data_IF_194217865003
#
_entry.id   IF_194217865003
#
_cell.length_a   1.000
_cell.length_b   1.000
_cell.length_c   1.000
_cell.angle_alpha   90.00
_cell.angle_beta   90.00
_cell.angle_gamma   90.00
#
_symmetry.space_group_name_H-M   'P 1'
#
loop_
_entity.id
_entity.type
_entity.pdbx_description
1 polymer ?
#
# COMPACT_ATOMS: atom_id res chain seq x y z
N UNK A 1 30.32 17.68 -5.99
CA UNK A 1 30.05 16.22 -6.66
C UNK A 1 28.85 15.61 -5.58
N UNK A 2 27.75 15.24 -6.66
CA UNK A 2 26.70 14.18 -6.14
C UNK A 2 25.70 14.69 -4.78
N UNK A 3 25.12 15.19 -4.98
CA UNK A 3 24.08 15.37 -3.76
C UNK A 3 22.70 14.08 -4.47
N UNK A 4 22.60 12.94 -4.52
CA UNK A 4 21.65 12.32 -4.36
C UNK A 4 20.70 11.96 -3.77
N UNK A 5 20.04 13.17 -4.44
CA UNK A 5 18.29 13.00 -3.94
C UNK A 5 18.19 12.11 -4.58
N UNK A 6 17.01 11.37 -3.51
CA UNK A 6 16.73 9.77 -4.08
C UNK A 6 15.26 10.56 -4.98
N UNK A 7 15.17 11.27 -5.99
CA UNK A 7 14.40 10.38 -7.26
C UNK A 7 13.59 9.48 -6.99
N UNK A 8 12.33 8.73 -6.21
CA UNK A 8 11.49 8.63 -6.69
C UNK A 8 10.79 8.66 -8.04
N UNK A 9 11.65 7.52 -8.79
CA UNK A 9 11.07 7.51 -10.33
C UNK A 9 10.11 7.51 -10.21
N UNK A 10 9.07 9.06 -10.77
CA UNK A 10 8.16 9.17 -11.19
C UNK A 10 7.81 8.25 -12.27
N UNK A 11 7.02 7.19 -12.25
CA UNK A 11 6.21 6.72 -13.13
C UNK A 11 5.42 7.94 -13.68
N UNK A 12 5.75 8.84 -15.16
CA UNK A 12 4.68 8.89 -15.63
C UNK A 12 4.05 8.26 -16.54
N UNK A 13 2.96 7.54 -15.88
CA UNK A 13 2.26 6.73 -16.69
C UNK A 13 1.54 8.22 -17.52
N UNK A 14 1.85 7.95 -18.43
CA UNK A 14 0.67 8.88 -19.14
C UNK A 14 -0.73 8.02 -19.19
N UNK A 15 -1.85 8.55 -18.60
CA UNK A 15 -2.92 8.28 -18.53
C UNK A 15 -3.42 8.65 -19.90
N UNK A 16 -4.20 8.29 -20.68
CA UNK A 16 -4.71 8.24 -21.97
C UNK A 16 -6.29 9.32 -21.70
N UNK A 17 -6.67 10.54 -21.08
CA UNK A 17 -7.59 10.75 -20.63
C UNK A 17 -8.33 11.07 -22.14
N UNK A 18 -10.01 10.26 -21.16
CA UNK A 18 -10.94 10.40 -22.43
C UNK A 18 -12.00 11.54 -22.55
N UNK A 19 -12.32 12.38 -23.43
CA UNK A 19 -13.46 13.11 -23.42
C UNK A 19 -14.51 12.95 -22.04
N UNK A 20 -14.73 12.17 -22.15
CA UNK A 20 -15.45 11.48 -20.74
C UNK A 20 -14.73 11.77 -19.54
N UNK A 21 -13.61 11.20 -19.29
CA UNK A 21 -12.73 11.73 -18.23
C UNK A 21 -13.25 13.01 -17.89
N UNK A 22 -12.40 13.85 -18.69
CA UNK A 22 -12.28 15.28 -18.76
C UNK A 22 -13.62 15.80 -18.33
N UNK A 23 -14.77 15.64 -18.74
CA UNK A 23 -15.78 16.39 -18.48
C UNK A 23 -16.28 16.05 -16.94
N UNK A 24 -16.01 14.97 -16.37
CA UNK A 24 -15.50 14.89 -15.02
C UNK A 24 -15.15 15.59 -14.05
N UNK A 25 -13.58 16.24 -14.51
CA UNK A 25 -13.12 17.21 -13.73
C UNK A 25 -13.62 18.27 -13.14
N UNK A 26 -13.67 18.26 -12.04
CA UNK A 26 -14.46 19.21 -11.13
C UNK A 26 -16.08 19.32 -10.79
N UNK A 27 -16.79 18.27 -11.10
CA UNK A 27 -17.60 17.91 -11.20
C UNK A 27 -17.95 16.78 -9.63
N UNK A 28 -17.31 16.10 -9.23
CA UNK A 28 -17.11 15.64 -7.58
C UNK A 28 -15.39 15.66 -7.06
N UNK A 29 -15.39 15.17 -5.97
CA UNK A 29 -14.13 15.51 -5.39
C UNK A 29 -13.29 14.52 -6.30
N UNK A 30 -12.15 14.63 -6.16
CA UNK A 30 -10.87 13.92 -7.12
C UNK A 30 -10.80 12.82 -6.50
N UNK A 31 -11.37 12.63 -5.49
CA UNK A 31 -10.73 10.87 -4.94
C UNK A 31 -12.28 9.86 -5.62
N UNK A 32 -13.30 10.68 -5.99
CA UNK A 32 -14.38 10.07 -6.34
C UNK A 32 -14.41 9.65 -7.70
N UNK A 33 -14.09 10.45 -8.16
CA UNK A 33 -13.47 10.79 -9.77
C UNK A 33 -12.58 10.04 -10.48
N UNK A 34 -11.67 9.89 -9.12
CA UNK A 34 -10.35 8.34 -9.28
C UNK A 34 -10.82 7.08 -9.14
N UNK A 35 -12.12 7.29 -8.24
CA UNK A 35 -12.88 5.46 -8.13
C UNK A 35 -13.79 5.24 -9.45
N UNK A 36 -14.55 6.59 -9.83
CA UNK A 36 -15.07 6.19 -11.28
C UNK A 36 -14.54 5.61 -12.58
N UNK A 37 -13.20 6.34 -12.61
CA UNK A 37 -11.94 6.22 -13.64
C UNK A 37 -11.14 4.75 -13.39
N UNK A 38 -10.87 4.20 -12.57
CA UNK A 38 -9.88 3.46 -12.10
C UNK A 38 -8.85 4.10 -11.80
N UNK A 39 -8.97 5.18 -11.55
CA UNK A 39 -7.43 5.84 -11.54
C UNK A 39 -7.20 6.75 -10.19
N UNK A 40 -5.41 6.68 -9.83
CA UNK A 40 -4.79 7.16 -8.58
C UNK A 40 -5.49 8.20 -8.32
N UNK A 41 -5.95 9.32 -7.13
CA UNK A 41 -6.68 10.66 -6.86
C UNK A 41 -5.49 11.69 -7.22
N UNK A 42 -4.33 11.18 -7.33
CA UNK A 42 -3.23 12.27 -7.53
C UNK A 42 -3.76 12.83 -9.13
N UNK A 43 -3.60 11.40 -9.89
CA UNK A 43 -3.85 11.89 -10.84
C UNK A 43 -4.68 12.31 -11.43
N UNK A 44 -5.66 12.58 -11.11
CA UNK A 44 -6.94 13.55 -11.19
C UNK A 44 -6.86 14.43 -11.20
N UNK A 45 -6.02 14.70 -9.91
CA UNK A 45 -5.53 16.24 -9.12
C UNK A 45 -4.72 17.24 -10.10
N UNK A 46 -3.80 16.17 -10.57
CA UNK A 46 -2.67 17.03 -11.15
C UNK A 46 -3.34 17.49 -12.77
N UNK A 47 -4.18 16.32 -13.39
CA UNK A 47 -5.02 16.81 -14.94
C UNK A 47 -6.12 17.70 -14.75
N UNK A 48 -6.77 17.99 -13.23
CA UNK A 48 -7.75 19.22 -12.87
C UNK A 48 -7.09 20.23 -12.70
N UNK A 49 -5.62 20.09 -11.94
CA UNK A 49 -4.61 21.65 -11.51
C UNK A 49 -4.11 22.19 -13.04
N UNK A 50 -4.00 21.33 -14.07
CA UNK A 50 -3.12 21.23 -15.52
C UNK A 50 -4.23 22.03 -16.57
N UNK A 51 -5.40 22.01 -16.22
CA UNK A 51 -6.76 21.92 -17.32
C UNK A 51 -7.43 23.54 -16.37
N UNK A 52 -6.68 23.99 -15.11
CA UNK A 52 -7.36 25.08 -14.56
C UNK A 52 -8.64 25.06 -13.86
N UNK A 53 -9.08 23.85 -13.48
CA UNK A 53 -10.63 23.17 -13.24
C UNK A 53 -10.31 23.22 -11.89
N UNK A 54 -11.48 24.12 -11.14
CA UNK A 54 -11.91 24.10 -9.17
C UNK A 54 -12.04 22.87 -8.91
N UNK A 55 -11.79 22.01 -7.58
CA UNK A 55 -11.83 21.45 -7.20
C UNK A 55 -13.22 21.39 -6.62
N UNK A 56 -14.26 20.49 -6.79
CA UNK A 56 -15.54 20.24 -6.32
C UNK A 56 -15.41 19.40 -5.17
N UNK A 57 -14.85 19.01 -4.01
CA UNK A 57 -14.74 19.25 -2.75
C UNK A 57 -15.48 20.27 -2.51
N UNK A 58 -16.54 19.97 -1.51
CA UNK A 58 -17.26 21.06 -0.43
C UNK A 58 -16.06 21.92 0.02
N UNK A 59 -15.89 23.59 -0.02
CA UNK A 59 -14.95 24.09 1.00
C UNK A 59 -15.94 23.70 2.42
N UNK A 60 -15.01 22.83 3.33
CA UNK A 60 -15.61 22.91 4.43
C UNK A 60 -16.26 24.00 4.82
N UNK A 61 -17.16 24.30 5.30
CA UNK A 61 -17.67 25.95 6.06
C UNK A 61 -16.25 26.35 6.75
N UNK A 62 -16.34 27.41 6.78
CA UNK A 62 -15.07 28.49 6.90
C UNK A 62 -15.63 28.29 8.69
N UNK A 63 -14.32 27.29 9.36
CA UNK A 63 -15.33 27.14 11.05
C UNK A 63 -15.29 28.64 11.73
N UNK A 64 -16.48 29.01 12.15
CA UNK A 64 -16.71 30.45 12.68
C UNK A 64 -15.88 30.47 14.00
N UNK A 65 -14.80 30.67 14.09
CA UNK A 65 -13.88 30.97 15.45
C UNK A 65 -14.74 32.00 16.21
N UNK A 66 -15.60 31.29 17.60
CA UNK A 66 -15.87 31.68 18.62
C UNK A 66 -14.22 32.47 19.30
N UNK A 67 -14.49 33.42 20.71
CA UNK A 67 -13.44 33.94 21.50
C UNK A 67 -12.91 32.50 22.37
N UNK A 68 -13.75 31.74 22.93
CA UNK A 68 -13.17 30.30 23.28
C UNK A 68 -12.22 29.59 22.58
N UNK A 69 -12.30 29.49 21.20
CA UNK A 69 -11.79 28.99 20.46
C UNK A 69 -10.43 29.52 20.05
N UNK A 70 -10.15 30.95 19.95
CA UNK A 70 -9.17 31.50 19.49
C UNK A 70 -8.38 32.16 20.92
N UNK A 71 -8.98 31.42 22.26
CA UNK A 71 -8.06 30.90 23.37
C UNK A 71 -7.34 29.86 23.41
N UNK A 72 -7.77 29.01 22.78
CA UNK A 72 -6.86 27.84 22.67
C UNK A 72 -5.66 27.92 21.88
N UNK A 73 -5.67 28.68 20.88
CA UNK A 73 -4.65 28.87 19.84
C UNK A 73 -2.97 29.68 20.83
N UNK A 74 -2.31 28.69 20.17
CA UNK A 74 -0.46 28.31 21.04
C UNK A 74 -0.58 27.96 22.20
N UNK A 75 -1.82 27.76 23.16
CA UNK A 75 -2.03 26.80 23.99
C UNK A 75 -1.16 25.30 24.16
N UNK A 76 -1.22 24.66 23.15
CA UNK A 76 -0.94 23.36 23.00
C UNK A 76 -0.89 23.09 21.39
N UNK A 77 -0.25 21.99 20.87
CA UNK A 77 0.53 21.84 19.42
C UNK A 77 -1.40 22.10 18.81
N UNK A 78 -0.78 22.65 17.57
CA UNK A 78 -1.98 22.58 16.41
C UNK A 78 -2.31 21.35 16.37
N UNK A 79 -1.99 20.25 16.44
CA UNK A 79 -2.89 18.81 16.21
C UNK A 79 -3.37 18.29 17.65
N UNK A 80 -3.33 19.06 18.72
CA UNK A 80 -4.02 19.25 20.12
C UNK A 80 -5.14 19.87 20.20
N UNK A 81 -4.88 20.84 19.94
CA UNK A 81 -5.85 21.96 19.64
C UNK A 81 -7.09 21.53 18.93
N UNK A 82 -6.62 21.08 17.57
CA UNK A 82 -7.53 20.01 16.75
C UNK A 82 -8.32 19.61 16.94
N UNK A 83 -7.70 18.36 17.73
CA UNK A 83 -8.51 17.44 18.51
C UNK A 83 -9.55 17.88 19.69
N UNK A 84 -8.99 19.01 20.43
CA UNK A 84 -10.04 19.41 21.26
C UNK A 84 -11.18 19.85 21.11
N UNK A 85 -11.10 20.98 19.78
CA UNK A 85 -11.72 20.95 18.98
C UNK A 85 -12.40 20.48 17.55
N UNK A 86 -12.17 19.50 17.12
CA UNK A 86 -12.82 18.43 16.41
C UNK A 86 -12.69 18.92 14.96
N UNK A 87 -11.33 19.79 14.47
CA UNK A 87 -11.55 20.51 13.24
C UNK A 87 -9.90 20.14 12.75
N UNK A 88 -9.97 20.18 11.45
CA UNK A 88 -8.99 19.79 10.76
C UNK A 88 -7.31 20.67 11.32
N UNK A 89 -6.78 19.86 11.88
CA UNK A 89 -5.20 20.59 12.19
C UNK A 89 -4.81 21.82 11.27
N UNK A 90 -4.85 21.75 10.14
CA UNK A 90 -4.23 22.63 8.76
C UNK A 90 -5.28 24.02 9.00
N UNK A 91 -6.23 23.89 9.74
CA UNK A 91 -7.67 24.64 9.63
C UNK A 91 -7.08 25.61 11.06
N UNK A 92 -6.66 25.02 11.82
CA UNK A 92 -6.05 25.10 13.49
C UNK A 92 -4.89 26.31 13.23
N UNK A 93 -3.50 25.21 12.38
CA UNK A 93 -2.49 25.99 11.86
C UNK A 93 -2.75 27.69 11.09
N UNK A 94 -4.01 27.46 10.21
CA UNK A 94 -4.09 28.57 9.43
C UNK A 94 -4.41 29.42 10.49
N UNK A 95 -5.61 29.45 11.54
CA UNK A 95 -5.54 30.57 12.14
C UNK A 95 -4.95 31.08 13.09
N UNK A 96 -3.72 30.19 13.89
CA UNK A 96 -2.76 30.73 14.83
C UNK A 96 -1.66 31.91 13.67
N UNK A 97 -1.42 31.43 12.30
CA UNK A 97 -0.56 32.06 12.07
C UNK A 97 -1.12 32.89 11.11
N UNK A 98 -2.33 33.33 10.55
CA UNK A 98 -3.15 34.39 10.50
C UNK A 98 -2.99 35.57 11.87
N UNK A 99 -3.13 35.04 13.08
CA UNK A 99 -3.07 35.93 14.16
C UNK A 99 -1.61 36.35 14.59
N UNK A 100 -0.89 35.93 14.25
CA UNK A 100 0.88 36.06 14.30
C UNK A 100 1.05 35.35 15.76
N UNK A 101 0.21 34.01 16.01
CA UNK A 101 0.59 33.69 17.40
C UNK A 101 1.59 32.50 16.95
N UNK A 102 2.46 32.26 17.75
CA UNK A 102 3.61 31.64 17.39
C UNK A 102 3.48 30.19 18.18
N UNK A 103 3.79 28.90 16.93
CA UNK A 103 3.80 27.33 17.30
C UNK A 103 3.47 27.45 18.59
N UNK A 104 2.99 26.47 19.73
CA UNK A 104 3.38 25.71 20.77
C UNK A 104 4.58 24.97 20.77
N UNK A 105 5.63 25.68 21.61
CA UNK A 105 6.70 25.03 21.52
C UNK A 105 6.46 24.28 22.67
N UNK A 106 6.35 22.85 23.66
CA UNK A 106 6.67 22.63 24.78
C UNK A 106 7.66 23.06 25.15
N UNK A 107 7.92 23.68 26.61
CA UNK A 107 8.77 24.08 27.46
C UNK A 107 9.64 22.56 28.22
N UNK A 108 10.20 22.28 27.31
CA UNK A 108 10.99 20.84 28.08
C UNK A 108 12.14 21.24 28.42
N UNK A 109 12.58 21.33 29.79
CA UNK A 109 14.06 21.52 30.59
C UNK A 109 15.02 21.23 29.68
N UNK A 110 16.02 22.50 29.34
CA UNK A 110 17.24 22.24 28.28
C UNK A 110 17.57 21.02 28.37
N UNK A 111 17.85 20.07 27.81
CA UNK A 111 18.73 18.39 27.69
C UNK A 111 20.12 19.02 28.25
N UNK A 112 20.67 18.91 29.35
CA UNK A 112 22.33 19.14 29.88
C UNK A 112 22.97 17.62 29.17
N UNK A 113 24.04 17.77 28.06
CA UNK A 113 24.94 17.33 27.24
C UNK A 113 25.82 17.15 28.55
N UNK A 114 25.78 15.88 29.22
CA UNK A 114 26.85 14.84 30.03
C UNK A 114 28.37 15.06 29.30
N UNK A 115 29.55 14.45 29.74
CA UNK A 115 30.93 14.18 29.14
C UNK A 115 30.94 13.14 28.19
N UNK A 116 29.80 11.90 29.51
CA UNK A 116 30.01 10.69 28.56
C UNK A 116 29.03 10.45 27.50
N UNK A 117 27.84 11.83 27.34
CA UNK A 117 26.76 11.52 26.33
C UNK A 117 27.64 12.29 24.98
N UNK A 118 28.31 13.53 25.62
CA UNK A 118 29.36 14.04 24.53
C UNK A 118 30.01 13.17 23.53
N UNK A 119 31.29 12.25 24.66
CA UNK A 119 31.90 11.46 24.23
C UNK A 119 31.14 10.50 23.06
N UNK A 120 29.73 9.33 23.59
CA UNK A 120 28.91 8.71 22.80
C UNK A 120 28.88 9.22 21.31
N UNK A 121 28.90 10.50 20.76
CA UNK A 121 28.21 11.26 19.74
C UNK A 121 29.34 10.70 18.51
N UNK A 122 29.26 10.17 17.39
CA UNK A 122 29.78 9.78 16.80
C UNK A 122 30.66 8.33 16.36
N UNK A 123 30.31 7.89 17.89
CA UNK A 123 30.72 6.52 18.13
C UNK A 123 29.75 5.28 17.45
N UNK A 124 28.39 5.62 17.69
CA UNK A 124 27.13 5.19 16.78
C UNK A 124 26.25 5.78 16.67
N UNK A 125 25.13 5.51 15.81
CA UNK A 125 23.93 6.33 14.72
C UNK A 125 23.58 7.02 16.31
N UNK A 126 22.48 8.19 15.46
CA UNK A 126 22.31 9.11 16.26
C UNK A 126 20.92 8.25 16.89
N UNK A 127 20.52 7.55 16.41
CA UNK A 127 19.00 6.72 16.86
C UNK A 127 19.40 5.78 18.33
N UNK A 128 20.49 5.12 17.91
CA UNK A 128 21.22 3.97 19.11
C UNK A 128 21.63 4.90 20.02
N UNK A 129 22.44 5.71 19.89
CA UNK A 129 23.07 7.03 21.16
C UNK A 129 21.63 7.62 21.53
N UNK A 130 20.50 7.97 20.81
CA UNK A 130 19.32 8.57 21.25
C UNK A 130 18.82 7.34 22.11
N UNK A 131 18.84 6.06 21.79
CA UNK A 131 18.08 4.81 22.62
C UNK A 131 18.92 5.05 24.30
N UNK A 132 20.09 4.48 23.92
CA UNK A 132 20.83 4.44 24.74
C UNK A 132 20.51 5.79 25.90
N UNK A 133 20.50 6.91 25.77
CA UNK A 133 20.41 7.97 26.72
C UNK A 133 18.94 8.01 26.91
N UNK A 134 17.74 7.86 26.57
CA UNK A 134 16.71 8.11 26.52
C UNK A 134 16.20 9.22 25.98
N UNK A 135 16.85 9.74 24.96
CA UNK A 135 16.81 11.12 24.37
C UNK A 135 16.18 11.21 23.09
N UNK A 136 16.18 12.43 22.39
CA UNK A 136 15.09 12.07 21.28
C UNK A 136 16.94 12.51 19.89
N UNK A 137 16.49 11.55 19.23
CA UNK A 137 17.02 11.24 18.34
C UNK A 137 17.76 12.62 17.33
N UNK A 138 16.80 13.34 16.84
CA UNK A 138 16.94 14.96 16.79
C UNK A 138 18.15 15.92 17.22
N UNK A 139 18.10 15.46 18.72
CA UNK A 139 18.92 15.89 19.72
C UNK A 139 20.33 15.73 19.73
N UNK A 140 20.66 14.72 19.60
CA UNK A 140 21.59 13.65 19.42
C UNK A 140 22.10 14.41 17.73
N UNK A 141 21.41 13.99 16.27
CA UNK A 141 22.16 14.98 15.19
C UNK A 141 22.42 16.27 15.45
N UNK A 142 21.66 17.29 16.25
CA UNK A 142 22.00 18.40 16.31
C UNK A 142 23.08 19.01 17.48
N UNK A 143 23.26 18.14 18.25
CA UNK A 143 24.20 18.68 18.98
C UNK A 143 25.56 18.12 18.28
N UNK A 144 25.68 17.14 17.57
CA UNK A 144 26.64 16.18 16.72
C UNK A 144 27.12 17.65 15.70
N UNK A 145 26.31 18.18 15.18
CA UNK A 145 26.27 18.66 14.16
C UNK A 145 27.16 20.38 14.43
N UNK A 146 26.41 20.66 15.70
CA UNK A 146 27.22 21.47 16.56
C UNK A 146 28.44 21.39 16.62
N UNK A 147 29.33 20.63 17.04
CA UNK A 147 30.47 19.88 17.84
C UNK A 147 30.90 19.41 16.20
N UNK A 148 30.52 19.85 14.89
CA UNK A 148 31.10 19.77 13.59
C UNK A 148 31.06 17.80 13.42
N UNK A 149 31.13 17.11 14.75
CA UNK A 149 31.13 15.60 14.53
C UNK A 149 30.81 15.11 13.14
N UNK A 150 30.99 14.39 12.58
CA UNK A 150 30.52 13.59 11.37
C UNK A 150 29.28 12.60 11.48
N UNK A 151 28.44 12.53 11.14
CA UNK A 151 27.34 11.47 10.96
C UNK A 151 26.95 9.97 10.58
N UNK A 152 28.33 9.03 11.77
CA UNK A 152 28.42 7.99 11.80
C UNK A 152 29.32 7.67 10.47
N UNK A 153 30.38 7.66 10.28
CA UNK A 153 31.48 6.75 9.77
C UNK A 153 32.19 6.25 11.06
N UNK A 154 31.45 4.63 11.47
CA UNK A 154 31.82 4.12 12.64
C UNK A 154 33.60 4.03 12.47
N UNK A 155 34.34 4.61 13.97
CA UNK A 155 35.53 3.99 13.76
C UNK A 155 35.48 2.53 13.80
N UNK A 156 35.98 2.00 12.33
CA UNK A 156 36.41 0.51 11.60
C UNK A 156 37.66 0.85 13.05
N UNK A 157 37.98 -0.45 13.94
CA UNK A 157 39.14 -1.28 14.25
C UNK A 157 39.19 -2.04 13.47
N UNK A 158 40.60 -3.00 13.27
CA UNK A 158 41.12 -4.20 12.78
C UNK A 158 40.54 -5.07 13.00
N UNK A 159 39.86 -5.10 14.03
CA UNK A 159 39.18 -6.34 15.37
C UNK A 159 37.73 -6.38 14.53
N UNK A 160 36.70 -5.33 14.21
CA UNK A 160 35.76 -4.85 13.51
C UNK A 160 35.90 -5.21 12.05
N UNK A 161 36.84 -4.72 11.35
CA UNK A 161 37.44 -5.25 10.02
C UNK A 161 37.16 -6.98 9.64
N UNK A 162 37.80 -7.69 11.14
CA UNK A 162 37.75 -9.17 11.05
C UNK A 162 36.79 -10.09 10.67
N UNK A 163 35.64 -9.17 11.42
CA UNK A 163 34.20 -10.06 11.37
C UNK A 163 33.22 -9.48 10.59
N UNK A 164 33.53 -8.03 9.19
CA UNK A 164 32.93 -8.15 8.10
C UNK A 164 33.06 -9.36 7.15
N UNK A 165 32.10 -9.80 6.71
CA UNK A 165 32.02 -10.69 5.75
C UNK A 165 32.05 -12.79 6.82
N UNK A 166 32.79 -12.41 7.78
CA UNK A 166 32.45 -13.85 8.44
C UNK A 166 31.24 -14.58 8.78
N UNK A 167 29.98 -13.51 8.93
CA UNK A 167 28.51 -14.28 8.93
C UNK A 167 27.68 -13.01 7.87
N UNK A 168 26.01 -13.67 7.98
CA UNK A 168 25.91 -12.35 7.17
C UNK A 168 25.33 -10.77 7.82
N UNK A 169 25.22 -9.87 7.07
CA UNK A 169 25.83 -8.37 8.07
C UNK A 169 24.80 -8.32 9.34
N UNK A 170 23.70 -8.60 9.22
CA UNK A 170 22.94 -8.84 10.51
C UNK A 170 23.48 -9.01 11.62
N UNK A 171 24.11 -10.52 11.56
CA UNK A 171 24.88 -10.80 12.29
C UNK A 171 25.92 -10.38 12.83
N UNK A 172 26.73 -10.32 12.13
CA UNK A 172 28.10 -9.07 12.69
C UNK A 172 27.87 -7.72 13.26
N UNK A 173 26.82 -7.09 12.91
CA UNK A 173 26.03 -5.96 13.23
C UNK A 173 25.44 -6.04 14.35
N UNK A 174 24.66 -7.35 14.41
CA UNK A 174 24.47 -7.59 16.49
C UNK A 174 25.48 -7.57 17.14
N UNK A 175 26.56 -8.59 16.87
CA UNK A 175 27.74 -8.90 17.43
C UNK A 175 28.61 -7.56 17.49
N UNK A 176 28.67 -6.43 16.80
CA UNK A 176 29.28 -5.45 17.05
C UNK A 176 28.48 -3.95 17.83
N UNK A 177 26.95 -4.54 17.62
CA UNK A 177 26.42 -3.52 18.28
C UNK A 177 25.87 -2.23 16.43
N UNK A 178 25.85 -2.41 16.21
CA UNK A 178 25.47 -1.73 14.67
C UNK A 178 24.40 -1.93 14.58
N UNK A 179 24.02 -1.26 13.03
CA UNK A 179 23.41 -1.16 12.42
C UNK A 179 23.38 -2.21 11.20
N UNK A 180 22.66 -3.25 10.66
CA UNK A 180 23.14 -4.12 9.39
C UNK A 180 23.67 -2.92 8.40
N UNK A 181 23.49 -2.09 7.45
CA UNK A 181 23.75 -0.71 7.23
C UNK A 181 25.15 -0.67 7.11
N UNK A 182 25.33 -0.19 8.39
CA UNK A 182 26.96 0.13 8.58
C UNK A 182 28.04 -0.74 8.55
N UNK A 183 27.65 -2.39 8.51
CA UNK A 183 28.11 -3.39 8.22
C UNK A 183 28.34 -3.54 6.92
N UNK A 184 26.95 -3.14 6.04
CA UNK A 184 26.97 -3.85 4.66
C UNK A 184 27.66 -2.49 4.27
N UNK A 185 27.67 -1.38 4.49
CA UNK A 185 28.67 -0.38 3.64
C UNK A 185 30.17 -0.22 4.27
N UNK A 186 30.47 -0.67 5.52
CA UNK A 186 32.31 -1.30 5.20
C UNK A 186 32.40 -2.49 4.40
N UNK A 187 31.68 -3.61 4.48
CA UNK A 187 31.81 -4.85 3.63
C UNK A 187 31.81 -4.28 1.97
N UNK A 188 31.11 -3.07 1.47
CA UNK A 188 31.77 -2.73 0.34
C UNK A 188 32.84 -2.08 0.06
N UNK A 189 33.34 -1.07 1.03
CA UNK A 189 34.43 -0.33 1.58
C UNK A 189 35.47 -0.88 1.45
N UNK A 190 35.82 -2.46 1.97
CA UNK A 190 36.69 -3.60 1.98
C UNK A 190 36.32 -4.52 0.91
N UNK A 191 35.67 -4.43 -0.15
CA UNK A 191 35.57 -5.55 -1.07
C UNK A 191 35.40 -6.35 -0.90
N UNK A 192 34.59 -6.85 0.57
CA UNK A 192 34.44 -8.21 0.88
C UNK A 192 32.62 -8.38 0.04
N UNK A 193 32.65 -9.49 -0.38
CA UNK A 193 31.54 -10.36 -1.07
C UNK A 193 30.49 -10.26 0.37
N UNK A 194 29.45 -10.50 -0.04
CA UNK A 194 28.13 -10.27 0.87
C UNK A 194 28.11 -12.46 1.24
N UNK A 195 28.54 -12.38 2.64
CA UNK A 195 27.96 -13.59 3.19
C UNK A 195 26.76 -14.41 3.21
N UNK A 196 25.62 -13.43 2.46
CA UNK A 196 24.22 -13.86 2.10
C UNK A 196 24.15 -14.74 1.48
N UNK A 197 24.90 -14.93 0.23
CA UNK A 197 24.38 -15.33 -1.06
C UNK A 197 25.04 -17.15 -0.63
N UNK A 198 26.45 -16.93 0.16
CA UNK A 198 26.84 -18.32 0.51
C UNK A 198 25.76 -18.97 1.51
N UNK A 199 25.39 -18.42 2.53
CA UNK A 199 24.44 -18.87 3.74
C UNK A 199 22.99 -19.17 2.80
N UNK A 200 22.17 -18.60 2.21
CA UNK A 200 21.30 -19.08 1.53
C UNK A 200 21.58 -20.29 0.51
N UNK A 201 22.74 -20.35 -0.59
CA UNK A 201 23.00 -21.45 -1.19
C UNK A 201 23.14 -22.70 -0.26
N UNK A 202 23.65 -22.76 0.91
CA UNK A 202 23.36 -23.86 1.70
C UNK A 202 22.77 -23.88 2.86
N UNK A 203 21.60 -22.99 3.08
CA UNK A 203 20.43 -22.56 3.83
C UNK A 203 19.36 -23.85 3.29
N UNK A 204 19.32 -23.96 1.85
CA UNK A 204 18.12 -24.73 1.09
C UNK A 204 18.46 -26.41 0.66
N UNK A 205 18.00 -27.03 1.84
CA UNK A 205 18.61 -28.58 1.41
C UNK A 205 17.16 -28.77 0.77
N UNK A 206 17.55 -30.16 0.05
CA UNK A 206 15.83 -31.14 0.13
C UNK A 206 15.19 -30.94 0.75
N UNK A 207 14.99 -31.55 1.93
CA UNK A 207 14.26 -31.19 3.08
C UNK A 207 13.34 -29.57 3.27
N UNK A 208 14.23 -28.61 3.04
CA UNK A 208 13.21 -27.36 3.12
C UNK A 208 12.65 -26.81 2.13
N UNK A 209 13.56 -27.64 0.89
CA UNK A 209 13.03 -27.45 -0.87
C UNK A 209 11.36 -28.11 -0.60
N UNK A 210 11.38 -29.23 0.06
CA UNK A 210 10.11 -29.90 -0.24
C UNK A 210 9.23 -29.15 0.88
N UNK A 211 9.23 -28.62 1.71
CA UNK A 211 8.33 -27.58 2.33
C UNK A 211 7.50 -26.47 1.69
N UNK A 212 8.35 -26.12 0.04
CA UNK A 212 7.48 -24.82 -0.58
C UNK A 212 6.87 -25.49 -0.92
N UNK A 213 5.39 -24.65 -0.73
CA UNK A 213 4.15 -24.89 -1.26
C UNK A 213 3.14 -25.92 -0.58
N UNK A 214 3.87 -26.47 0.70
CA UNK A 214 3.15 -27.49 1.11
C UNK A 214 2.02 -26.64 2.46
N UNK A 215 2.46 -25.57 2.42
CA UNK A 215 1.38 -24.39 3.60
C UNK A 215 1.66 -23.08 2.69
N UNK A 216 1.39 -22.01 3.55
CA UNK A 216 1.49 -20.83 2.94
C UNK A 216 2.78 -20.07 3.22
N UNK A 217 3.13 -19.27 2.79
CA UNK A 217 4.81 -18.77 2.59
C UNK A 217 5.00 -18.18 3.93
N UNK A 218 3.98 -17.75 4.77
CA UNK A 218 3.93 -17.35 6.23
C UNK A 218 4.39 -18.26 7.09
N UNK A 219 3.61 -19.56 7.17
CA UNK A 219 3.72 -20.88 7.73
C UNK A 219 5.48 -21.49 7.58
N UNK A 220 5.58 -21.51 6.56
CA UNK A 220 7.15 -21.99 5.70
C UNK A 220 7.72 -21.83 6.63
N UNK A 221 7.66 -20.23 6.63
CA UNK A 221 8.79 -19.19 6.89
C UNK A 221 9.22 -19.13 8.18
N UNK A 222 8.09 -19.23 9.21
CA UNK A 222 8.13 -19.52 10.40
C UNK A 222 8.99 -20.67 10.86
N UNK A 223 8.61 -21.88 10.26
CA UNK A 223 9.37 -23.44 10.26
C UNK A 223 10.66 -23.44 10.14
N UNK A 224 10.90 -22.64 9.28
CA UNK A 224 12.01 -22.29 8.53
C UNK A 224 12.95 -21.35 9.67
N UNK A 225 12.77 -20.68 10.45
CA UNK A 225 12.90 -19.32 10.75
C UNK A 225 13.76 -18.44 10.10
N UNK A 226 13.21 -18.31 9.28
CA UNK A 226 13.55 -17.41 7.93
C UNK A 226 12.67 -15.97 7.10
N UNK A 227 12.86 -15.04 6.76
CA UNK A 227 12.01 -14.39 6.01
C UNK A 227 10.76 -14.88 5.31
N UNK A 228 9.39 -14.12 5.26
CA UNK A 228 8.35 -14.56 4.30
C UNK A 228 8.88 -14.00 2.84
N UNK A 229 9.84 -13.08 2.64
CA UNK A 229 10.45 -13.04 1.76
C UNK A 229 10.83 -13.61 0.54
N UNK A 230 12.01 -14.56 1.72
CA UNK A 230 13.11 -15.54 1.42
C UNK A 230 12.11 -16.61 0.77
N UNK A 231 11.13 -17.65 1.23
CA UNK A 231 10.31 -18.71 0.96
C UNK A 231 9.82 -18.11 -0.39
N UNK A 232 8.81 -16.84 -0.64
CA UNK A 232 8.24 -16.73 -1.47
C UNK A 232 9.01 -16.51 -2.87
N UNK A 233 9.79 -15.76 -2.67
CA UNK A 233 11.19 -15.92 -3.81
C UNK A 233 11.98 -17.02 -4.18
N UNK A 234 12.26 -17.81 -3.20
CA UNK A 234 12.52 -19.58 -3.69
C UNK A 234 11.40 -20.40 -4.36
N UNK A 235 10.09 -19.94 -4.02
CA UNK A 235 8.77 -20.77 -4.14
C UNK A 235 8.95 -20.23 -5.56
N UNK A 236 9.14 -19.05 -5.94
CA UNK A 236 8.99 -18.01 -7.36
C UNK A 236 9.63 -18.89 -8.04
N UNK A 237 11.09 -18.97 -7.85
CA UNK A 237 12.64 -19.19 -8.14
C UNK A 237 12.03 -20.70 -9.08
N UNK A 238 11.70 -21.24 -8.40
CA UNK A 238 11.10 -23.26 -8.50
C UNK A 238 9.78 -23.51 -9.05
N UNK A 239 9.37 -22.01 -9.87
CA UNK A 239 8.47 -22.05 -10.58
C UNK A 239 6.66 -22.29 -9.40
N UNK A 240 6.94 -22.83 -8.25
CA UNK A 240 5.59 -23.64 -7.40
C UNK A 240 4.49 -22.06 -7.55
N UNK A 241 3.63 -22.96 -7.48
CA UNK A 241 2.26 -21.42 -7.44
C UNK A 241 2.16 -21.51 -5.89
N UNK A 242 2.01 -20.84 -5.31
CA UNK A 242 1.20 -20.54 -3.85
C UNK A 242 0.07 -21.53 -3.60
N UNK A 243 0.57 -22.00 -2.17
CA UNK A 243 -0.53 -23.19 -1.63
C UNK A 243 -1.88 -22.80 -1.49
N UNK A 244 -2.78 -21.46 -1.37
CA UNK A 244 -4.18 -21.38 -2.02
C UNK A 244 -3.83 -21.53 -3.32
N UNK A 245 -3.34 -21.58 -4.00
CA UNK A 245 -3.85 -21.56 -5.90
C UNK A 245 -3.46 -22.41 -5.70
N UNK A 246 -2.91 -23.71 -5.02
CA UNK A 246 -2.43 -25.18 -4.96
C UNK A 246 -3.84 -26.02 -4.93
N UNK A 247 -4.63 -25.56 -3.46
CA UNK A 247 -5.99 -25.85 -3.05
C UNK A 247 -6.84 -25.68 -3.60
N UNK A 248 -7.03 -24.37 -4.11
CA UNK A 248 -8.15 -24.16 -5.30
C UNK A 248 -7.95 -24.60 -6.32
N UNK A 249 -6.41 -25.54 -6.85
CA UNK A 249 -7.02 -25.99 -7.96
C UNK A 249 -6.94 -27.85 -7.38
N UNK A 250 -6.97 -28.42 -6.73
CA UNK A 250 -6.81 -29.71 -6.44
C UNK A 250 -8.21 -29.83 -6.21
N UNK A 251 -9.19 -28.97 -5.92
CA UNK A 251 -10.67 -28.91 -5.57
C UNK A 251 -11.70 -29.22 -6.94
N UNK A 252 -10.93 -28.65 -8.14
CA UNK A 252 -11.42 -28.67 -9.17
C UNK A 252 -11.62 -30.42 -9.47
N UNK A 253 -12.87 -31.18 -9.93
CA UNK A 253 -12.68 -32.30 -11.13
C UNK A 253 -13.05 -32.29 -12.63
N UNK A 254 -12.78 -33.30 -13.07
CA UNK A 254 -12.82 -33.07 -14.47
C UNK A 254 -14.30 -32.93 -14.76
N UNK A 255 -15.31 -33.48 -13.97
CA UNK A 255 -16.83 -32.96 -13.78
C UNK A 255 -17.07 -31.57 -14.04
N UNK A 256 -16.29 -30.71 -12.81
CA UNK A 256 -16.26 -29.72 -12.72
C UNK A 256 -16.11 -29.23 -13.72
N UNK A 257 -14.93 -28.92 -14.71
CA UNK A 257 -14.20 -28.50 -15.80
C UNK A 257 -15.24 -28.53 -17.00
N UNK A 258 -15.56 -29.16 -17.27
CA UNK A 258 -16.68 -29.74 -18.42
C UNK A 258 -18.05 -29.49 -17.94
N UNK A 259 -18.56 -28.58 -17.05
CA UNK A 259 -19.18 -27.15 -17.35
C UNK A 259 -18.83 -26.06 -17.29
N UNK A 260 -17.57 -26.04 -17.30
CA UNK A 260 -17.16 -24.30 -17.93
C UNK A 260 -16.99 -23.71 -18.90
N UNK A 261 -18.14 -23.09 -19.07
CA UNK A 261 -18.75 -22.41 -20.85
C UNK A 261 -19.91 -23.22 -20.96
N UNK A 262 -20.64 -23.93 -20.48
CA UNK A 262 -21.64 -24.43 -20.66
C UNK A 262 -22.76 -23.43 -19.94
N UNK A 263 -22.44 -22.54 -19.13
CA UNK A 263 -23.99 -22.40 -18.44
C UNK A 263 -22.88 -20.29 -18.19
N UNK A 264 -24.06 -19.20 -17.65
CA UNK A 264 -22.67 -18.62 -16.71
C UNK A 264 -21.80 -18.51 -15.89
N UNK A 265 -20.72 -17.80 -16.10
CA UNK A 265 -19.64 -17.91 -14.44
C UNK A 265 -20.76 -18.24 -13.11
N UNK A 266 -22.00 -17.17 -12.88
CA UNK A 266 -22.96 -17.23 -11.93
C UNK A 266 -23.24 -18.70 -11.86
N UNK A 267 -24.07 -18.72 -12.99
CA UNK A 267 -25.08 -20.42 -13.12
C UNK A 267 -24.21 -22.11 -12.11
N UNK A 268 -23.09 -21.92 -12.83
CA UNK A 268 -21.80 -22.69 -12.17
C UNK A 268 -21.68 -22.37 -10.99
N UNK A 269 -21.10 -21.26 -10.38
CA UNK A 269 -20.92 -20.53 -9.02
C UNK A 269 -22.10 -20.99 -8.17
N UNK A 270 -23.09 -21.01 -8.58
CA UNK A 270 -24.17 -21.32 -7.72
C UNK A 270 -24.50 -22.95 -7.75
N UNK A 271 -23.91 -23.69 -8.96
CA UNK A 271 -24.38 -24.80 -8.97
C UNK A 271 -23.46 -25.67 -8.23
N UNK A 272 -21.97 -24.78 -8.46
CA UNK A 272 -20.99 -26.17 -7.50
C UNK A 272 -20.95 -25.21 -6.08
N UNK A 273 -21.45 -24.35 -5.56
CA UNK A 273 -21.41 -23.85 -4.36
C UNK A 273 -19.99 -22.81 -4.04
N UNK A 274 -19.92 -23.03 -5.34
CA UNK A 274 -18.26 -21.79 -4.64
C UNK A 274 -18.38 -20.20 -5.47
N UNK A 275 -17.49 -19.13 -5.00
CA UNK A 275 -17.63 -18.09 -5.78
C UNK A 275 -17.54 -17.85 -6.99
N UNK A 276 -18.01 -16.95 -7.57
CA UNK A 276 -18.40 -17.01 -8.95
C UNK A 276 -16.50 -16.49 -9.12
N UNK A 277 -15.90 -15.41 -8.67
CA UNK A 277 -14.05 -15.32 -9.15
C UNK A 277 -13.62 -16.86 -9.10
N UNK A 278 -13.92 -17.43 -8.49
CA UNK A 278 -13.08 -19.23 -8.70
C UNK A 278 -13.56 -19.47 -9.88
N UNK A 279 -14.90 -19.53 -10.59
CA UNK A 279 -14.88 -20.29 -11.60
C UNK A 279 -14.55 -19.14 -12.74
N UNK A 280 -14.38 -17.86 -12.61
CA UNK A 280 -14.08 -16.99 -14.16
C UNK A 280 -12.33 -17.81 -13.92
N UNK A 281 -11.43 -17.62 -12.31
CA UNK A 281 -10.11 -18.02 -12.91
C UNK A 281 -10.16 -19.37 -13.19
N UNK A 282 -10.63 -20.22 -13.01
CA UNK A 282 -10.34 -21.76 -13.54
C UNK A 282 -10.87 -21.66 -14.90
N UNK A 283 -11.94 -20.95 -15.62
CA UNK A 283 -12.38 -20.63 -16.64
C UNK A 283 -11.10 -20.00 -17.53
N UNK A 284 -10.73 -18.90 -17.00
CA UNK A 284 -9.43 -18.24 -17.82
C UNK A 284 -8.23 -19.35 -17.92
N UNK A 285 -8.00 -20.14 -17.15
CA UNK A 285 -7.00 -20.82 -16.61
C UNK A 285 -6.69 -22.03 -17.75
N UNK A 286 -7.76 -22.43 -18.24
CA UNK A 286 -8.54 -23.58 -19.46
C UNK A 286 -8.71 -23.18 -20.51
N UNK A 287 -8.66 -20.92 -20.26
CA UNK A 287 -8.53 -20.56 -22.17
C UNK A 287 -9.89 -20.48 -22.22
N UNK A 288 -11.27 -21.01 -22.03
CA UNK A 288 -12.43 -20.64 -21.75
C UNK A 288 -13.33 -19.52 -21.87
N UNK A 289 -13.76 -19.27 -23.02
CA UNK A 289 -14.37 -17.63 -23.69
C UNK A 289 -15.47 -17.72 -22.05
N UNK A 290 -16.21 -16.66 -21.61
CA UNK A 290 -17.28 -16.38 -20.87
C UNK A 290 -18.38 -16.75 -22.36
N UNK A 291 -18.87 -17.54 -21.19
CA UNK A 291 -20.66 -18.35 -21.51
C UNK A 291 -21.16 -17.15 -22.48
N UNK A 292 -21.83 -16.51 -23.42
CA UNK A 292 -22.29 -15.31 -24.31
C UNK A 292 -20.97 -14.27 -24.54
N UNK A 293 -20.09 -14.52 -24.47
CA UNK A 293 -19.18 -13.40 -25.26
C UNK A 293 -19.42 -13.29 -26.32
N UNK A 294 -20.28 -14.12 -27.38
CA UNK A 294 -20.70 -13.91 -28.81
C UNK A 294 -21.84 -14.00 -28.95
N UNK A 295 -23.03 -14.57 -28.33
CA UNK A 295 -24.21 -14.16 -28.29
C UNK A 295 -24.80 -12.84 -27.81
N UNK A 296 -25.78 -11.85 -28.27
CA UNK A 296 -26.24 -10.34 -27.79
C UNK A 296 -27.65 -10.90 -27.55
N UNK A 297 -27.60 -10.69 -26.54
CA UNK A 297 -28.91 -11.50 -25.95
C UNK A 297 -30.05 -10.63 -26.61
N UNK A 298 -31.17 -11.02 -27.87
CA UNK A 298 -32.10 -10.39 -28.36
C UNK A 298 -33.16 -10.38 -27.55
N UNK A 299 -33.51 -8.76 -27.24
CA UNK A 299 -34.42 -8.33 -26.47
C UNK A 299 -35.65 -8.93 -26.98
N UNK A 300 -36.43 -9.40 -26.29
CA UNK A 300 -38.21 -9.63 -26.52
C UNK A 300 -39.14 -8.50 -25.62
N UNK A 301 -40.29 -8.58 -25.98
CA UNK A 301 -41.31 -7.43 -25.18
C UNK A 301 -41.38 -8.56 -23.72
N UNK A 302 -41.46 -9.52 -23.48
CA UNK A 302 -41.97 -9.81 -22.37
C UNK A 302 -40.12 -10.03 -21.47
N UNK A 303 -39.11 -9.46 -22.22
CA UNK A 303 -37.76 -9.25 -21.34
C UNK A 303 -38.10 -8.01 -20.86
N UNK A 304 -38.73 -6.77 -21.65
CA UNK A 304 -38.63 -5.67 -21.49
C UNK A 304 -39.59 -5.69 -20.31
N UNK A 305 -40.81 -6.10 -20.11
CA UNK A 305 -42.38 -6.01 -19.25
C UNK A 305 -41.36 -6.70 -17.47
N UNK A 306 -40.31 -7.21 -18.01
CA UNK A 306 -39.09 -7.58 -16.57
C UNK A 306 -38.24 -6.51 -15.79
N UNK A 307 -38.25 -5.71 -17.03
CA UNK A 307 -37.01 -4.66 -16.69
C UNK A 307 -38.05 -3.49 -15.93
N UNK A 308 -39.46 -3.96 -16.00
CA UNK A 308 -40.39 -2.45 -15.47
C UNK A 308 -40.73 -2.99 -13.80
N UNK A 309 -41.06 -4.71 -13.78
CA UNK A 309 -41.41 -5.07 -12.82
C UNK A 309 -40.46 -5.73 -11.75
N UNK A 310 -39.43 -5.69 -12.03
CA UNK A 310 -38.24 -6.36 -11.12
C UNK A 310 -37.12 -5.77 -11.28
N UNK A 311 -35.89 -5.86 -10.11
CA UNK A 311 -34.71 -4.98 -9.92
C UNK A 311 -33.71 -5.18 -10.88
N UNK A 312 -32.54 -4.76 -11.54
CA UNK A 312 -31.93 -5.04 -12.38
C UNK A 312 -31.42 -6.34 -12.13
N UNK A 313 -30.97 -6.59 -10.61
CA UNK A 313 -30.23 -7.86 -10.40
C UNK A 313 -30.92 -9.04 -10.75
N UNK A 314 -32.27 -8.80 -10.13
CA UNK A 314 -33.21 -10.00 -10.49
C UNK A 314 -33.47 -10.44 -11.96
N UNK A 315 -33.91 -9.26 -12.81
CA UNK A 315 -33.99 -9.53 -13.83
C UNK A 315 -32.76 -10.22 -14.97
N UNK A 316 -31.38 -9.87 -14.53
CA UNK A 316 -30.00 -10.34 -14.73
C UNK A 316 -29.76 -11.80 -14.59
N UNK A 317 -30.34 -11.86 -12.90
CA UNK A 317 -30.62 -13.55 -12.97
C UNK A 317 -31.55 -15.02 -13.33
N UNK A 318 -33.19 -13.81 -13.83
CA UNK A 318 -33.92 -14.39 -15.03
C UNK A 318 -33.36 -14.85 -16.30
N UNK A 319 -32.86 -13.30 -16.83
CA UNK A 319 -32.46 -13.88 -18.04
C UNK A 319 -30.84 -14.18 -18.09
N UNK A 320 -30.21 -14.87 -17.19
CA UNK A 320 -28.71 -14.89 -17.11
C UNK A 320 -28.03 -13.98 -18.29
N UNK A 321 -27.89 -12.85 -18.15
CA UNK A 321 -27.39 -11.46 -18.44
C UNK A 321 -26.48 -11.11 -17.65
N UNK A 322 -25.60 -10.00 -18.10
CA UNK A 322 -25.26 -9.26 -17.36
C UNK A 322 -26.16 -7.92 -16.51
N UNK A 323 -25.51 -7.64 -15.47
CA UNK A 323 -26.18 -6.20 -14.90
C UNK A 323 -26.24 -5.39 -16.01
N UNK A 324 -25.37 -5.09 -16.19
CA UNK A 324 -24.36 -4.10 -17.34
C UNK A 324 -25.57 -3.66 -18.57
N UNK A 325 -25.72 -5.07 -19.25
CA UNK A 325 -27.09 -5.30 -20.10
C UNK A 325 -27.92 -5.23 -19.97
N UNK A 326 -28.64 -5.27 -18.93
CA UNK A 326 -30.22 -5.04 -18.30
C UNK A 326 -29.82 -3.29 -18.16
N UNK A 327 -28.97 -2.69 -17.92
CA UNK A 327 -28.79 -1.52 -17.27
C UNK A 327 -28.33 -0.52 -19.06
N UNK A 328 -28.45 -1.23 -19.37
CA UNK A 328 -27.74 -0.38 -21.16
C UNK A 328 -29.14 -0.66 -21.88
N UNK A 329 -30.28 -1.93 -21.74
CA UNK A 329 -31.27 -1.65 -21.86
C UNK A 329 -32.30 -0.61 -21.68
N UNK A 330 -32.53 -0.32 -20.24
CA UNK A 330 -33.27 0.43 -19.66
C UNK A 330 -33.06 2.01 -19.81
N UNK A 331 -31.74 2.38 -20.31
CA UNK A 331 -30.96 3.32 -20.63
C UNK A 331 -31.96 3.69 -22.24
N UNK A 332 -32.06 2.61 -23.04
CA UNK A 332 -32.30 2.49 -24.49
C UNK A 332 -33.89 2.94 -24.43
N UNK A 333 -34.53 2.31 -23.13
CA UNK A 333 -35.61 2.51 -22.96
C UNK A 333 -36.44 3.57 -22.77
N UNK A 334 -35.68 4.63 -21.86
CA UNK A 334 -36.01 5.25 -20.60
C UNK A 334 -36.48 4.85 -19.45
N UNK A 335 -36.46 3.78 -19.12
CA UNK A 335 -36.88 3.31 -17.78
C UNK A 335 -36.47 3.70 -16.86
N UNK A 336 -36.40 4.59 -15.62
CA UNK A 336 -35.75 4.69 -14.49
C UNK A 336 -35.54 3.68 -13.04
N UNK A 337 -34.42 3.87 -12.36
CA UNK A 337 -34.08 2.82 -11.84
C UNK A 337 -35.05 2.58 -10.91
N UNK A 338 -35.57 0.92 -10.58
CA UNK A 338 -36.42 1.05 -10.23
C UNK A 338 -35.48 0.19 -8.41
N UNK A 339 -34.71 0.55 -7.73
CA UNK A 339 -33.92 0.54 -6.28
C UNK A 339 -34.74 -0.48 -5.96
N UNK A 340 -33.83 -1.71 -5.33
CA UNK A 340 -34.04 -2.62 -4.33
C UNK A 340 -34.61 -1.71 -2.80
N UNK A 341 -36.03 -1.99 -2.40
CA UNK A 341 -36.12 -1.79 -1.11
C UNK A 341 -35.76 -2.97 -0.12
N UNK A 342 -34.56 -3.07 0.17
CA UNK A 342 -33.97 -3.63 1.89
C UNK A 342 -34.05 -5.08 1.35
#
# INVERSE_FOLDING_TARGET
MGHSQKQRKKRVSTIAWTASGIRLLGTAPDAEIAKRLDLEPWNVRRKREEMGITSARPRASPVRWTSAMRRLLGTASDSVVARRLAIGHDVVTRERTRRGIPSFIPHRAPLRWTPAMVRSLGQDTDRAIAKRWGIADIRVRWKRRQLGIPSTRVRWTTRMDRLVGTAPDAVVAAKLGLTHGCVKLRRYALGVTSHRKRFFEGFWTTRRLSLLGTATDEVVAQRLGVSVTTVRRTRVAKCLPPFRQQQLRSRWTAAMDALLGTASDQRIAKRLRMTIGRVIYRRKHLGIPPWQAYRRHVWTEHDDALLERYPDAEVATRLDISRTDVLRRKRRLGISMISSRK
#
